data_IF_584512434146
#
_entry.id   IF_584512434146
#
_cell.length_a   1.000
_cell.length_b   1.000
_cell.length_c   1.000
_cell.angle_alpha   90.00
_cell.angle_beta   90.00
_cell.angle_gamma   90.00
#
_symmetry.space_group_name_H-M   'P 1'
#
loop_
_entity.id
_entity.type
_entity.pdbx_description
1 polymer ?
#
# COMPACT_ATOMS: atom_id res chain seq x y z
N UNK A 1 -30.94 -42.70 -26.77
CA UNK A 1 -29.65 -42.01 -27.71
C UNK A 1 -29.44 -40.45 -27.96
N UNK A 2 -31.07 -39.89 -28.15
CA UNK A 2 -31.06 -38.78 -28.39
C UNK A 2 -30.57 -37.04 -26.99
N UNK A 3 -31.10 -37.91 -26.01
CA UNK A 3 -30.64 -37.22 -24.46
C UNK A 3 -29.87 -37.09 -24.39
N UNK A 4 -28.65 -37.85 -24.33
CA UNK A 4 -27.00 -38.03 -24.13
C UNK A 4 -26.60 -36.65 -25.06
N UNK A 5 -27.05 -36.85 -26.56
CA UNK A 5 -26.30 -35.92 -27.88
C UNK A 5 -26.36 -34.63 -27.05
N UNK A 6 -27.71 -34.07 -26.57
CA UNK A 6 -28.19 -32.57 -25.69
C UNK A 6 -27.23 -32.47 -24.40
N UNK A 7 -26.99 -32.89 -23.89
CA UNK A 7 -26.49 -33.23 -22.73
C UNK A 7 -25.03 -32.83 -22.93
N UNK A 8 -24.82 -33.68 -23.88
CA UNK A 8 -23.04 -33.27 -24.46
C UNK A 8 -23.27 -32.43 -25.07
N UNK A 9 -23.79 -31.77 -26.14
CA UNK A 9 -23.81 -30.14 -26.52
C UNK A 9 -23.91 -29.28 -25.27
N UNK A 10 -25.21 -29.46 -24.74
CA UNK A 10 -25.37 -28.33 -23.15
C UNK A 10 -24.01 -27.89 -22.48
N UNK A 11 -22.79 -29.56 -22.04
CA UNK A 11 -21.58 -29.27 -21.86
C UNK A 11 -20.71 -29.05 -22.26
N UNK A 12 -20.54 -28.98 -22.99
CA UNK A 12 -19.71 -28.15 -24.64
C UNK A 12 -20.01 -26.61 -24.58
N UNK A 13 -21.07 -26.20 -24.57
CA UNK A 13 -21.66 -24.86 -24.89
C UNK A 13 -21.14 -24.05 -23.57
N UNK A 14 -21.05 -24.63 -22.30
CA UNK A 14 -20.67 -23.80 -20.69
C UNK A 14 -19.79 -23.96 -20.83
N UNK A 15 -18.86 -25.32 -21.45
CA UNK A 15 -17.15 -25.01 -21.14
C UNK A 15 -16.77 -23.88 -22.02
N UNK A 16 -17.21 -23.40 -23.40
CA UNK A 16 -16.64 -22.39 -24.06
C UNK A 16 -17.19 -21.29 -23.67
N UNK A 17 -17.97 -20.99 -22.70
CA UNK A 17 -18.26 -19.39 -22.14
C UNK A 17 -17.40 -19.47 -20.87
N UNK A 18 -15.92 -20.16 -20.57
CA UNK A 18 -14.89 -20.15 -19.60
C UNK A 18 -14.38 -19.99 -20.56
N UNK A 19 -13.40 -19.76 -21.39
CA UNK A 19 -12.93 -19.24 -22.49
C UNK A 19 -12.72 -17.48 -22.56
N UNK A 20 -13.09 -17.08 -22.26
CA UNK A 20 -13.10 -15.55 -22.65
C UNK A 20 -11.34 -15.21 -22.38
N UNK A 21 -10.44 -15.41 -23.06
CA UNK A 21 -9.39 -14.88 -23.29
C UNK A 21 -9.10 -13.84 -21.37
N UNK A 22 -8.65 -13.84 -20.81
CA UNK A 22 -8.00 -13.15 -19.78
C UNK A 22 -7.22 -12.30 -20.43
N UNK A 23 -7.85 -10.84 -21.51
CA UNK A 23 -7.06 -9.89 -21.28
C UNK A 23 -5.54 -9.77 -20.89
N UNK A 24 -4.47 -10.02 -21.01
CA UNK A 24 -3.00 -9.97 -20.81
C UNK A 24 -2.47 -8.35 -21.18
N UNK A 25 -2.35 -7.76 -19.88
CA UNK A 25 -2.07 -6.64 -19.82
C UNK A 25 -0.86 -6.19 -19.76
N UNK A 26 0.16 -5.65 -20.52
CA UNK A 26 1.35 -5.32 -20.57
C UNK A 26 2.29 -5.21 -18.49
N UNK A 27 3.30 -5.51 -17.84
CA UNK A 27 3.73 -4.87 -17.22
C UNK A 27 4.83 -4.08 -17.73
N UNK A 28 4.88 -3.62 -18.61
CA UNK A 28 5.90 -2.57 -19.57
C UNK A 28 5.37 -1.53 -19.40
N UNK A 29 5.41 -0.49 -18.05
CA UNK A 29 4.59 1.02 -18.06
C UNK A 29 5.70 1.70 -17.01
N UNK A 30 5.63 2.74 -17.79
CA UNK A 30 6.93 3.50 -16.94
C UNK A 30 5.98 4.92 -16.73
N UNK A 31 6.00 6.02 -15.75
CA UNK A 31 5.95 7.43 -15.82
C UNK A 31 6.95 7.92 -16.59
N UNK A 32 6.63 8.94 -17.09
CA UNK A 32 7.96 9.88 -17.29
C UNK A 32 7.25 11.45 -16.79
N UNK A 33 6.54 11.69 -15.84
CA UNK A 33 5.96 12.74 -15.22
C UNK A 33 4.78 12.75 -14.94
N UNK A 34 4.27 12.83 -13.46
CA UNK A 34 3.40 12.97 -12.81
C UNK A 34 2.95 14.10 -11.69
N UNK A 35 1.95 14.17 -11.60
CA UNK A 35 1.54 15.67 -10.51
C UNK A 35 0.53 14.95 -9.74
N UNK A 36 -0.46 15.53 -8.75
CA UNK A 36 -1.66 15.18 -8.40
C UNK A 36 -2.71 14.68 -9.36
N UNK A 37 -2.86 15.56 -10.17
CA UNK A 37 -4.12 15.89 -11.09
C UNK A 37 -3.69 14.92 -12.71
N UNK A 38 -2.61 14.96 -13.27
CA UNK A 38 -1.74 14.87 -14.25
C UNK A 38 -0.88 13.72 -14.45
N UNK A 39 -0.99 12.42 -14.70
CA UNK A 39 0.28 11.29 -14.83
C UNK A 39 0.40 11.16 -16.84
N UNK A 40 2.03 11.77 -17.27
CA UNK A 40 2.14 11.39 -18.45
C UNK A 40 2.90 9.63 -18.36
N UNK A 41 2.17 8.88 -19.17
CA UNK A 41 2.82 7.58 -18.91
C UNK A 41 3.04 6.95 -20.29
N UNK A 42 4.27 6.03 -20.19
CA UNK A 42 4.39 5.31 -21.35
C UNK A 42 4.23 3.71 -20.96
N UNK A 43 3.41 3.16 -22.15
CA UNK A 43 2.82 1.40 -22.08
C UNK A 43 3.25 1.18 -23.09
N UNK A 44 3.48 -0.30 -23.08
CA UNK A 44 3.14 -1.14 -24.08
C UNK A 44 2.24 -2.01 -23.86
N UNK A 45 1.47 -2.21 -25.09
CA UNK A 45 0.31 -3.27 -24.87
C UNK A 45 0.96 -4.24 -26.31
N UNK A 46 0.19 -5.40 -26.34
CA UNK A 46 -0.11 -6.87 -27.46
C UNK A 46 -1.72 -7.02 -27.32
N UNK A 47 -1.61 -7.23 -28.81
CA UNK A 47 -3.32 -7.86 -29.19
C UNK A 47 -2.77 -8.29 -30.64
N UNK A 48 -3.91 -9.27 -30.94
CA UNK A 48 -4.22 -10.07 -32.35
C UNK A 48 -4.81 -9.27 -33.27
N UNK A 49 -5.05 -8.12 -33.28
CA UNK A 49 -5.11 -7.10 -34.25
C UNK A 49 -4.29 -5.71 -34.04
N UNK A 50 -3.85 -5.36 -35.12
CA UNK A 50 -3.13 -4.33 -35.50
C UNK A 50 -3.91 -3.06 -34.43
N UNK A 51 -5.00 -3.12 -34.87
CA UNK A 51 -5.74 -1.83 -34.79
C UNK A 51 -6.07 -1.74 -33.01
N UNK A 52 -5.92 -3.06 -31.89
CA UNK A 52 -6.27 -2.85 -30.94
C UNK A 52 -5.31 -2.71 -29.74
N UNK A 53 -4.10 -2.89 -30.37
CA UNK A 53 -2.52 -2.77 -29.70
C UNK A 53 -2.96 -1.34 -28.88
N UNK A 54 -2.85 -0.24 -29.35
CA UNK A 54 -2.74 0.38 -28.53
C UNK A 54 -4.02 0.84 -27.68
N UNK A 55 -4.88 0.22 -27.77
CA UNK A 55 -6.06 0.27 -26.34
C UNK A 55 -5.66 -0.52 -25.37
N UNK A 56 -5.21 -1.84 -25.95
CA UNK A 56 -4.63 -2.54 -24.96
C UNK A 56 -3.15 -2.01 -24.29
N UNK A 57 -2.58 -1.29 -24.28
CA UNK A 57 -1.09 -0.18 -23.79
C UNK A 57 -2.17 0.50 -22.98
N UNK A 58 -3.05 1.38 -23.06
CA UNK A 58 -3.97 2.29 -22.77
C UNK A 58 -4.76 1.51 -21.11
N UNK A 59 -5.35 0.69 -21.63
CA UNK A 59 -5.59 -0.52 -20.83
C UNK A 59 -4.54 -1.05 -19.73
N UNK A 60 -3.35 -1.22 -20.51
CA UNK A 60 -2.08 -1.63 -19.05
C UNK A 60 -1.81 -0.54 -18.46
N UNK A 61 -1.93 0.68 -18.90
CA UNK A 61 -1.73 2.31 -18.12
C UNK A 61 -2.75 2.05 -16.99
N UNK A 62 -4.23 1.61 -16.69
CA UNK A 62 -5.18 1.49 -16.06
C UNK A 62 -4.55 0.34 -15.14
N UNK A 63 -4.57 -0.86 -15.83
CA UNK A 63 -3.92 -2.11 -14.66
C UNK A 63 -3.01 -1.97 -13.50
N UNK A 64 -2.02 -1.38 -14.43
CA UNK A 64 -0.84 -1.05 -13.49
C UNK A 64 -1.21 0.53 -12.16
N UNK A 65 -1.82 1.45 -12.76
CA UNK A 65 -2.10 2.39 -11.87
C UNK A 65 -3.29 1.58 -10.14
N UNK A 66 -3.98 0.67 -10.88
CA UNK A 66 -5.02 0.35 -10.19
C UNK A 66 -4.75 -1.13 -9.38
N UNK A 67 -3.47 -1.61 -9.78
CA UNK A 67 -3.23 -3.41 -9.09
C UNK A 67 -1.70 -3.27 -8.73
N UNK A 68 -1.28 -2.71 -9.45
CA UNK A 68 1.00 -2.88 -9.50
C UNK A 68 1.28 -1.49 -8.80
N UNK A 69 0.69 -0.56 -9.30
CA UNK A 69 1.52 0.77 -8.72
C UNK A 69 2.51 0.69 -10.05
N UNK A 70 2.74 2.25 -9.99
CA UNK A 70 3.64 2.66 -10.99
C UNK A 70 4.37 3.53 -10.14
N UNK A 71 6.00 3.60 -10.48
CA UNK A 71 6.96 4.23 -10.03
C UNK A 71 7.10 6.18 -10.25
N UNK A 72 6.97 6.89 -9.08
CA UNK A 72 6.25 8.56 -9.82
C UNK A 72 4.75 8.66 -9.60
N UNK A 73 4.10 7.39 -9.82
CA UNK A 73 2.54 7.94 -9.53
C UNK A 73 2.25 7.32 -8.09
N UNK A 74 1.85 8.11 -7.45
CA UNK A 74 1.07 7.91 -6.02
C UNK A 74 2.24 7.34 -4.86
N UNK A 75 3.68 7.38 -4.77
CA UNK A 75 4.99 7.13 -4.63
C UNK A 75 4.42 5.32 -4.68
N UNK A 76 4.31 4.90 -5.92
CA UNK A 76 4.42 3.85 -6.75
C UNK A 76 3.43 3.21 -6.09
N UNK A 77 2.13 3.27 -5.26
CA UNK A 77 1.36 2.89 -4.79
C UNK A 77 0.26 2.29 -5.79
N UNK A 78 -0.67 1.16 -5.68
CA UNK A 78 -1.47 1.25 -6.45
C UNK A 78 -2.71 2.12 -5.84
N UNK A 79 -3.40 2.51 -6.77
CA UNK A 79 -4.98 3.10 -6.12
C UNK A 79 -6.13 2.35 -5.70
N UNK A 80 -6.13 0.67 -6.11
CA UNK A 80 -7.18 0.04 -5.69
C UNK A 80 -6.61 -0.51 -4.61
N UNK A 81 -7.85 -0.79 -3.43
CA UNK A 81 -7.16 -0.77 -1.87
C UNK A 81 -7.74 -2.58 -1.96
N UNK A 82 -9.29 -2.87 -2.74
CA UNK A 82 -10.13 -3.77 -3.04
C UNK A 82 -10.47 -4.17 -4.75
N UNK A 83 -10.24 -5.22 -5.04
CA UNK A 83 -10.65 -5.36 -6.73
C UNK A 83 -12.47 -5.54 -6.17
N UNK A 84 -12.38 -4.96 -7.35
CA UNK A 84 -14.05 -4.74 -7.80
C UNK A 84 -14.22 -5.30 -8.96
N UNK A 85 -14.25 -6.44 -9.31
CA UNK A 85 -14.54 -7.27 -11.03
C UNK A 85 -15.84 -6.55 -11.32
N UNK A 86 -16.87 -5.69 -11.15
CA UNK A 86 -18.04 -5.74 -11.74
C UNK A 86 -17.54 -3.86 -11.91
N UNK A 87 -16.75 -3.19 -11.37
CA UNK A 87 -16.08 -1.87 -11.66
C UNK A 87 -15.27 -2.31 -13.02
N UNK A 88 -14.48 -2.82 -12.75
CA UNK A 88 -12.90 -3.39 -13.43
C UNK A 88 -13.76 -3.88 -14.70
N UNK A 89 -14.68 -4.52 -14.64
CA UNK A 89 -15.36 -5.12 -16.14
C UNK A 89 -15.82 -3.83 -16.90
N UNK A 90 -16.83 -2.81 -16.12
CA UNK A 90 -17.05 -1.69 -16.97
C UNK A 90 -16.10 -1.06 -17.38
N UNK A 91 -15.45 -0.52 -16.21
CA UNK A 91 -13.97 0.63 -16.62
C UNK A 91 -13.10 -0.08 -17.87
N UNK A 92 -12.66 -1.35 -17.98
CA UNK A 92 -12.12 -1.40 -18.78
C UNK A 92 -12.46 -1.79 -20.18
N UNK A 93 -14.12 -1.85 -20.24
CA UNK A 93 -15.16 -1.95 -21.22
C UNK A 93 -15.17 -0.72 -22.45
N UNK A 94 -14.87 0.29 -21.57
CA UNK A 94 -15.10 1.46 -22.38
C UNK A 94 -14.58 3.04 -21.14
N UNK A 95 -14.75 2.92 -20.51
CA UNK A 95 -14.74 4.10 -19.15
C UNK A 95 -13.18 4.73 -18.80
N UNK A 96 -12.68 3.85 -19.55
CA UNK A 96 -11.01 4.03 -19.39
C UNK A 96 -10.45 5.45 -20.29
N UNK A 97 -11.30 5.36 -21.28
CA UNK A 97 -10.84 6.65 -21.81
C UNK A 97 -11.37 7.92 -21.53
N UNK A 98 -12.36 7.88 -20.88
CA UNK A 98 -12.49 9.62 -19.93
C UNK A 98 -12.04 9.83 -19.34
N UNK A 99 -10.48 9.37 -18.80
CA UNK A 99 -9.41 9.18 -18.24
C UNK A 99 -8.37 9.57 -18.95
N UNK A 100 -8.30 9.26 -20.23
CA UNK A 100 -7.40 9.78 -21.13
C UNK A 100 -7.62 10.95 -21.76
N UNK A 101 -6.89 12.08 -21.58
CA UNK A 101 -6.93 13.21 -22.16
C UNK A 101 -5.75 13.72 -22.93
N UNK A 102 -4.85 12.77 -23.84
CA UNK A 102 -4.73 12.30 -24.80
C UNK A 102 -3.39 11.39 -24.92
N UNK A 103 -3.64 11.21 -26.22
CA UNK A 103 -2.04 9.72 -26.23
C UNK A 103 -1.42 10.04 -27.64
N UNK A 104 -0.08 10.04 -27.24
CA UNK A 104 0.48 9.56 -28.75
C UNK A 104 1.09 8.29 -28.75
N UNK A 105 0.98 7.71 -30.47
CA UNK A 105 1.63 6.28 -30.59
C UNK A 105 3.41 6.49 -30.89
N UNK A 106 3.89 5.53 -29.84
CA UNK A 106 5.44 5.51 -30.48
C UNK A 106 5.68 4.03 -31.45
N UNK A 107 5.90 5.67 -32.82
CA UNK A 107 5.76 3.99 -33.92
C UNK A 107 4.49 3.46 -34.30
N UNK A 108 4.39 2.49 -34.98
CA UNK A 108 3.60 1.80 -35.90
C UNK A 108 3.75 0.89 -35.21
N UNK A 109 2.74 -0.16 -35.27
CA UNK A 109 2.63 -1.62 -34.17
C UNK A 109 3.11 -2.34 -34.84
N UNK A 110 4.40 -3.25 -34.14
CA UNK A 110 6.02 -4.36 -34.69
C UNK A 110 4.61 -5.60 -34.89
N UNK A 111 5.19 -6.21 -35.85
CA UNK A 111 4.81 -7.87 -35.36
C UNK A 111 5.88 -8.79 -34.79
N UNK A 112 4.99 -9.49 -33.41
CA UNK A 112 5.72 -9.87 -32.20
C UNK A 112 5.98 -11.13 -32.65
N UNK A 113 4.72 -11.66 -33.36
CA UNK A 113 5.02 -12.95 -33.92
C UNK A 113 3.88 -13.45 -34.64
N UNK A 114 3.34 -15.18 -34.90
CA UNK A 114 2.61 -15.10 -36.12
C UNK A 114 0.98 -14.24 -36.09
N UNK A 115 0.57 -14.56 -34.67
CA UNK A 115 -0.73 -14.05 -33.99
C UNK A 115 -0.65 -12.47 -33.52
N UNK A 116 1.08 -11.88 -32.81
CA UNK A 116 0.57 -10.78 -32.15
C UNK A 116 1.08 -9.28 -32.61
N UNK A 117 0.62 -8.91 -32.16
CA UNK A 117 1.33 -7.25 -32.44
C UNK A 117 1.40 -6.47 -31.51
N UNK A 118 2.95 -5.61 -31.16
CA UNK A 118 2.72 -5.20 -30.19
C UNK A 118 2.92 -3.26 -30.29
N UNK A 119 2.94 -2.79 -29.57
CA UNK A 119 2.90 -0.91 -30.13
C UNK A 119 3.12 -0.59 -28.75
N UNK A 120 3.42 0.63 -28.53
CA UNK A 120 3.71 1.60 -27.43
C UNK A 120 3.01 3.40 -27.70
N UNK A 121 2.61 3.16 -26.25
CA UNK A 121 1.48 4.45 -26.32
C UNK A 121 2.53 5.88 -25.00
N UNK A 122 2.27 7.07 -25.38
CA UNK A 122 2.53 7.44 -24.12
C UNK A 122 1.06 8.41 -24.49
N UNK A 123 0.65 8.26 -22.78
CA UNK A 123 -0.86 8.81 -22.40
C UNK A 123 -0.65 10.11 -21.29
N UNK A 124 -1.16 11.27 -21.42
CA UNK A 124 -2.11 12.10 -20.15
C UNK A 124 -3.22 11.52 -19.53
N UNK A 125 -2.92 10.90 -18.10
CA UNK A 125 -4.30 10.23 -17.93
C UNK A 125 -4.34 11.53 -17.02
N UNK A 126 -5.88 11.52 -16.88
CA UNK A 126 -6.55 12.72 -15.83
C UNK A 126 -6.69 11.53 -13.97
N UNK A 127 -5.37 11.91 -13.56
CA UNK A 127 -5.23 11.33 -12.24
C UNK A 127 -5.80 11.79 -11.33
N UNK A 128 -5.92 13.22 -11.17
CA UNK A 128 -7.22 13.28 -10.15
C UNK A 128 -8.93 13.24 -10.35
N UNK A 129 -9.48 13.44 -11.63
CA UNK A 129 -10.23 12.60 -12.31
C UNK A 129 -10.82 11.46 -11.79
N UNK A 130 -9.53 10.41 -11.84
CA UNK A 130 -9.78 9.12 -11.97
C UNK A 130 -9.97 8.74 -10.05
N UNK A 131 -8.87 9.86 -9.21
CA UNK A 131 -8.82 8.91 -8.27
C UNK A 131 -10.25 10.12 -7.57
N UNK A 132 -11.21 10.70 -7.97
CA UNK A 132 -12.41 11.08 -7.78
C UNK A 132 -13.38 9.73 -7.95
N UNK A 133 -13.47 9.50 -9.09
CA UNK A 133 -14.28 8.76 -9.49
C UNK A 133 -13.96 6.86 -8.90
N UNK A 134 -13.12 6.52 -8.10
CA UNK A 134 -12.47 5.37 -7.07
C UNK A 134 -13.28 5.49 -6.08
N UNK A 135 -12.90 6.94 -5.46
CA UNK A 135 -13.46 7.56 -3.91
C UNK A 135 -14.86 7.21 -4.39
N UNK A 136 -15.68 7.65 -5.62
CA UNK A 136 -16.97 7.64 -5.68
C UNK A 136 -17.60 5.97 -5.47
N UNK A 137 -16.95 5.06 -6.32
CA UNK A 137 -16.95 4.13 -6.27
C UNK A 137 -16.93 2.94 -4.93
N UNK A 138 -16.08 3.70 -3.59
CA UNK A 138 -15.68 3.01 -2.43
C UNK A 138 -14.24 2.02 -2.56
N UNK A 139 -13.76 2.24 -3.59
CA UNK A 139 -12.53 1.37 -4.59
C UNK A 139 -11.45 2.06 -3.78
N UNK A 140 -11.22 3.34 -3.45
CA UNK A 140 -10.35 3.85 -3.20
C UNK A 140 -10.92 4.98 -1.39
N UNK A 141 -10.33 4.44 -0.60
CA UNK A 141 -10.11 5.99 0.87
C UNK A 141 -10.04 6.71 0.69
N UNK A 142 -11.21 7.83 0.63
CA UNK A 142 -10.40 9.47 0.81
C UNK A 142 -9.38 9.48 1.81
N UNK A 143 -8.19 10.19 1.31
CA UNK A 143 -7.11 10.03 1.82
C UNK A 143 -7.85 11.11 2.81
N UNK A 144 -8.03 10.75 4.40
CA UNK A 144 -8.67 11.25 5.52
C UNK A 144 -7.80 12.25 6.26
N UNK A 145 -8.33 13.22 5.09
CA UNK A 145 -8.34 14.59 5.18
C UNK A 145 -6.72 15.51 6.11
N UNK A 146 -5.97 15.64 5.21
CA UNK A 146 -5.27 17.11 5.82
C UNK A 146 -5.56 18.08 6.66
N UNK A 147 -7.39 18.21 6.58
CA UNK A 147 -7.99 19.24 7.44
C UNK A 147 -8.71 18.56 8.83
N UNK A 148 -8.38 17.17 8.83
CA UNK A 148 -9.03 16.86 10.66
C UNK A 148 -7.75 17.12 11.05
N UNK A 149 -6.69 16.69 10.43
CA UNK A 149 -5.30 16.93 11.25
C UNK A 149 -4.53 18.14 11.49
N UNK A 150 -5.32 19.16 10.75
CA UNK A 150 -4.70 20.34 11.03
C UNK A 150 -5.72 20.92 12.01
N UNK A 151 -6.96 20.39 12.57
CA UNK A 151 -7.62 20.65 13.43
C UNK A 151 -7.20 20.12 14.99
N UNK A 152 -6.89 19.07 14.77
CA UNK A 152 -6.22 18.35 16.02
C UNK A 152 -5.38 18.85 16.45
N UNK A 153 -4.16 19.31 15.80
CA UNK A 153 -2.79 20.02 15.65
C UNK A 153 -3.20 21.07 16.58
N UNK A 154 -4.44 21.94 16.29
CA UNK A 154 -4.66 22.86 17.19
C UNK A 154 -5.15 23.15 18.15
N UNK A 155 -5.87 21.95 18.59
CA UNK A 155 -6.45 21.40 19.78
C UNK A 155 -5.80 20.55 20.52
N UNK A 156 -4.75 19.59 20.83
CA UNK A 156 -4.16 18.69 21.41
C UNK A 156 -2.51 18.55 21.09
N UNK A 157 -1.73 18.43 21.84
CA UNK A 157 -0.23 18.56 21.76
C UNK A 157 0.13 17.53 21.74
N UNK A 158 0.57 16.99 20.10
CA UNK A 158 0.94 15.72 19.91
C UNK A 158 2.41 15.11 20.88
N UNK A 159 1.95 13.90 21.16
CA UNK A 159 3.46 13.21 21.66
C UNK A 159 4.49 12.86 20.80
N UNK A 160 5.93 13.58 21.98
CA UNK A 160 6.83 12.75 21.20
C UNK A 160 7.07 11.29 20.62
N UNK A 161 7.01 10.52 19.45
CA UNK A 161 7.03 9.33 19.55
C UNK A 161 8.28 8.58 19.00
N UNK A 162 8.79 7.34 19.70
CA UNK A 162 9.68 6.48 19.22
C UNK A 162 8.88 5.38 18.92
N UNK A 163 9.44 4.93 16.98
CA UNK A 163 9.26 4.17 16.60
C UNK A 163 10.46 2.32 16.88
N UNK A 164 9.73 1.25 17.46
CA UNK A 164 10.31 0.54 17.72
C UNK A 164 10.01 -1.05 17.07
N UNK A 165 11.28 -2.23 16.61
CA UNK A 165 10.63 -2.87 15.90
C UNK A 165 10.20 -4.16 17.25
N UNK A 166 9.61 -4.98 16.72
CA UNK A 166 9.29 -6.01 17.65
C UNK A 166 9.57 -7.28 16.61
N UNK A 167 9.95 -8.45 16.89
CA UNK A 167 9.60 -9.79 16.66
C UNK A 167 10.03 -10.66 17.99
N UNK A 168 8.56 -11.75 17.62
CA UNK A 168 8.64 -12.39 18.78
C UNK A 168 9.94 -13.87 18.80
N UNK A 169 9.85 -13.92 20.26
CA UNK A 169 11.53 -14.80 20.20
C UNK A 169 12.41 -14.32 19.95
N UNK A 170 12.61 -13.21 19.60
CA UNK A 170 13.82 -12.52 19.30
C UNK A 170 14.18 -11.56 20.70
N UNK A 171 15.70 -11.94 21.36
CA UNK A 171 16.46 -11.59 22.16
C UNK A 171 17.28 -10.27 21.96
N UNK A 172 17.54 -10.35 20.82
CA UNK A 172 18.34 -9.44 20.24
C UNK A 172 18.37 -7.70 20.48
N UNK A 173 19.30 -6.94 20.38
CA UNK A 173 18.99 -5.65 20.64
C UNK A 173 18.16 -5.26 19.68
N UNK A 174 17.55 -3.92 19.43
CA UNK A 174 16.92 -2.99 18.57
C UNK A 174 17.71 -2.95 17.23
N UNK A 175 18.74 -2.81 17.39
CA UNK A 175 19.78 -2.77 16.23
C UNK A 175 20.16 -3.99 15.76
N UNK A 176 19.95 -4.83 15.99
CA UNK A 176 20.70 -5.95 15.72
C UNK A 176 19.42 -6.71 14.61
N UNK A 177 18.23 -6.17 15.51
CA UNK A 177 17.17 -6.65 14.54
C UNK A 177 16.89 -6.29 13.48
N UNK A 178 17.36 -4.61 13.61
CA UNK A 178 17.16 -4.31 12.65
C UNK A 178 18.02 -4.32 11.59
N UNK A 179 19.07 -4.54 11.77
CA UNK A 179 20.31 -4.92 10.87
C UNK A 179 19.82 -6.25 10.09
N UNK A 180 19.30 -7.38 11.11
CA UNK A 180 19.25 -8.67 10.21
C UNK A 180 17.91 -9.04 9.76
N UNK A 181 17.15 -8.12 9.97
CA UNK A 181 15.85 -8.23 9.51
C UNK A 181 15.18 -7.11 8.95
N UNK A 182 15.81 -7.03 6.76
CA UNK A 182 15.52 -5.93 6.14
C UNK A 182 13.91 -5.30 5.76
N UNK A 183 13.27 -6.39 5.62
CA UNK A 183 11.99 -6.36 5.61
C UNK A 183 11.25 -5.80 6.78
N UNK A 184 11.67 -5.70 8.21
CA UNK A 184 10.98 -5.24 9.49
C UNK A 184 12.00 -3.76 9.27
N UNK A 185 12.85 -3.41 8.83
CA UNK A 185 13.42 -2.39 8.97
C UNK A 185 12.72 -1.50 7.98
N UNK A 186 12.39 -1.90 6.84
CA UNK A 186 11.41 -1.34 5.68
C UNK A 186 10.00 -0.64 6.79
N UNK A 187 9.61 -1.44 7.34
CA UNK A 187 8.38 -1.24 8.09
C UNK A 187 8.39 0.00 8.97
N UNK A 188 9.43 -0.53 9.89
CA UNK A 188 9.38 0.64 11.05
C UNK A 188 9.62 2.27 10.34
N UNK A 189 10.81 1.57 9.05
CA UNK A 189 11.06 3.25 8.46
C UNK A 189 9.75 3.61 8.06
N UNK A 190 8.98 3.04 7.06
CA UNK A 190 7.55 3.61 6.39
C UNK A 190 6.76 4.20 7.72
N UNK A 191 6.46 3.43 8.95
CA UNK A 191 5.86 3.92 10.08
C UNK A 191 6.59 4.98 10.90
N UNK A 192 7.56 5.28 10.69
CA UNK A 192 8.25 6.62 11.05
C UNK A 192 8.08 7.58 9.99
N UNK A 193 8.31 7.30 9.04
CA UNK A 193 7.84 8.41 7.37
C UNK A 193 6.70 8.88 8.07
N UNK A 194 6.03 8.51 7.71
CA UNK A 194 4.70 8.64 7.36
C UNK A 194 4.25 9.50 9.30
N UNK A 195 4.31 8.43 10.11
CA UNK A 195 4.36 10.00 11.38
C UNK A 195 4.55 11.22 10.89
N UNK A 196 6.27 11.67 10.47
CA UNK A 196 7.22 12.24 10.78
C UNK A 196 6.12 14.00 9.61
N UNK A 197 5.18 12.88 8.44
CA UNK A 197 4.63 13.32 7.56
C UNK A 197 3.20 13.88 7.72
N UNK A 198 2.77 13.10 9.16
CA UNK A 198 1.69 13.79 9.64
C UNK A 198 1.95 14.66 10.99
N UNK A 199 3.18 15.12 10.98
CA UNK A 199 3.86 16.45 11.55
C UNK A 199 4.23 15.48 13.42
N UNK A 200 4.38 14.97 13.70
CA UNK A 200 4.41 14.16 14.67
C UNK A 200 6.10 14.20 15.21
N UNK A 201 6.55 14.65 15.82
CA UNK A 201 7.82 14.72 16.59
C UNK A 201 8.46 13.29 17.00
N UNK A 202 9.25 12.54 15.41
CA UNK A 202 9.99 11.22 15.96
C UNK A 202 11.46 11.35 16.64
N UNK A 203 11.67 10.83 17.25
CA UNK A 203 12.62 10.32 18.13
C UNK A 203 13.54 8.75 17.53
N UNK A 204 14.97 8.98 16.96
CA UNK A 204 15.64 7.85 17.10
C UNK A 204 15.90 7.01 18.12
N UNK A 205 15.20 5.36 17.92
CA UNK A 205 15.96 4.69 18.62
C UNK A 205 17.24 4.47 18.30
N UNK A 206 18.14 4.71 17.28
CA UNK A 206 19.27 4.41 17.23
C UNK A 206 20.49 5.10 17.81
N UNK A 207 20.38 5.88 19.16
CA UNK A 207 21.01 6.28 20.26
C UNK A 207 22.02 5.61 21.08
N UNK A 208 23.54 5.94 21.15
CA UNK A 208 24.15 5.15 22.17
C UNK A 208 23.74 4.55 22.91
N UNK A 209 22.80 4.87 23.39
CA UNK A 209 21.96 4.31 24.67
C UNK A 209 21.13 2.93 24.35
N UNK A 210 20.59 2.80 23.01
CA UNK A 210 19.37 1.98 22.70
C UNK A 210 19.62 0.77 21.57
N UNK A 211 20.98 0.53 22.15
CA UNK A 211 21.52 -0.42 21.49
C UNK A 211 21.73 -2.13 22.62
N UNK A 212 21.17 -1.41 23.74
CA UNK A 212 20.79 -2.16 24.58
C UNK A 212 19.67 -2.51 24.96
N UNK A 213 18.43 -1.95 24.58
CA UNK A 213 17.23 -2.10 24.32
C UNK A 213 16.89 -3.52 23.66
N UNK A 214 16.35 -4.78 24.32
CA UNK A 214 15.70 -5.68 23.88
C UNK A 214 14.19 -5.55 23.68
N UNK A 215 14.19 -6.80 22.54
CA UNK A 215 12.91 -6.71 22.06
C UNK A 215 11.76 -7.22 23.30
N UNK A 216 12.43 -8.52 23.68
CA UNK A 216 11.61 -9.25 24.68
C UNK A 216 11.05 -8.79 26.19
N UNK A 217 11.91 -7.66 26.60
CA UNK A 217 11.68 -6.65 27.24
C UNK A 217 10.57 -6.22 27.46
N UNK A 218 9.77 -5.59 26.54
CA UNK A 218 9.07 -4.90 26.03
C UNK A 218 7.39 -5.65 26.43
N UNK A 219 7.10 -7.20 26.38
CA UNK A 219 6.16 -7.39 26.86
C UNK A 219 5.91 -7.71 28.34
N UNK A 220 7.11 -7.85 28.97
CA UNK A 220 7.16 -8.13 30.64
C UNK A 220 6.75 -7.29 30.89
N UNK A 221 5.56 -7.04 32.14
CA UNK A 221 4.95 -5.80 32.94
C UNK A 221 5.96 -5.84 33.56
N UNK A 222 7.30 -7.04 33.93
CA UNK A 222 8.55 -6.44 34.85
C UNK A 222 9.83 -6.16 33.97
N UNK A 223 9.56 -5.13 33.07
CA UNK A 223 10.79 -4.52 32.29
C UNK A 223 11.77 -4.29 33.14
N UNK A 224 13.03 -4.71 33.54
CA UNK A 224 13.67 -3.84 34.57
C UNK A 224 13.53 -2.41 34.75
N UNK A 225 14.03 -1.52 36.00
CA UNK A 225 13.98 -0.46 35.71
C UNK A 225 14.84 0.37 35.47
N UNK A 226 16.17 -0.27 34.44
CA UNK A 226 17.17 0.32 33.81
C UNK A 226 16.43 0.58 32.26
N UNK A 227 15.57 -0.53 31.93
CA UNK A 227 14.96 -0.27 30.36
C UNK A 227 14.00 0.60 30.50
N UNK A 228 12.84 0.87 31.63
CA UNK A 228 12.07 2.23 31.74
C UNK A 228 13.17 3.32 31.96
N UNK A 229 14.11 3.47 32.55
CA UNK A 229 15.00 4.50 32.37
C UNK A 229 15.87 4.78 31.24
N UNK A 230 16.27 4.28 30.24
CA UNK A 230 16.34 4.32 29.22
C UNK A 230 15.62 4.61 28.23
N UNK A 231 14.30 4.55 28.47
CA UNK A 231 13.51 5.09 27.42
C UNK A 231 13.00 6.62 27.86
N UNK A 232 12.74 6.46 29.11
CA UNK A 232 12.57 7.99 29.88
C UNK A 232 13.73 9.11 29.60
N UNK A 233 14.80 8.45 29.03
CA UNK A 233 16.04 9.55 28.38
C UNK A 233 15.70 9.55 27.33
N UNK A 234 15.39 8.62 26.65
CA UNK A 234 14.98 9.00 25.25
C UNK A 234 13.97 10.18 24.85
N UNK A 235 13.53 10.79 25.34
CA UNK A 235 12.42 12.06 25.53
C UNK A 235 11.34 11.55 24.56
N UNK A 236 11.14 10.72 24.24
CA UNK A 236 9.60 10.21 23.74
C UNK A 236 8.66 9.85 25.34
N UNK A 237 7.20 10.61 24.63
CA UNK A 237 6.60 10.47 25.22
C UNK A 237 5.24 8.66 25.23
N UNK A 238 5.71 8.47 23.69
CA UNK A 238 4.70 7.35 23.32
C UNK A 238 5.90 6.45 22.44
N UNK A 239 6.26 5.17 22.74
CA UNK A 239 6.70 4.09 21.91
C UNK A 239 5.66 3.59 20.95
N UNK A 240 5.48 3.19 20.11
CA UNK A 240 5.06 2.70 18.77
C UNK A 240 5.84 1.09 18.90
N UNK A 241 5.27 0.14 19.34
CA UNK A 241 6.06 -1.62 18.83
C UNK A 241 5.60 -1.35 17.33
N UNK A 242 6.19 -2.33 16.48
CA UNK A 242 6.04 -2.38 15.09
C UNK A 242 6.14 -3.88 15.15
N UNK A 243 5.55 -4.44 14.63
CA UNK A 243 5.90 -5.97 14.24
C UNK A 243 5.24 -6.25 12.24
N UNK A 244 6.03 -7.26 11.67
CA UNK A 244 5.40 -6.95 10.09
C UNK A 244 4.80 -9.12 10.42
N UNK A 245 3.72 -8.92 9.74
CA UNK A 245 3.49 -10.22 8.96
C UNK A 245 3.22 -9.98 7.72
N UNK A 246 3.57 -11.12 7.21
CA UNK A 246 4.04 -11.16 5.39
C UNK A 246 3.27 -12.61 5.09
N UNK A 247 2.63 -12.60 3.74
CA UNK A 247 2.42 -13.32 2.87
C UNK A 247 2.71 -12.71 1.66
N UNK A 248 3.65 -13.60 1.30
CA UNK A 248 4.44 -13.15 -0.09
C UNK A 248 4.00 -14.15 -1.53
N UNK A 249 3.35 -13.83 -2.26
CA UNK A 249 3.03 -14.77 -3.57
C UNK A 249 3.14 -14.11 -4.69
N UNK A 250 3.94 -14.04 -5.57
CA UNK A 250 4.03 -13.95 -7.18
C UNK A 250 2.39 -15.01 -7.78
N UNK A 251 1.95 -16.19 -7.31
CA UNK A 251 1.07 -16.93 -7.76
C UNK A 251 -0.23 -15.85 -7.03
N UNK A 252 -1.28 -15.89 -5.90
CA UNK A 252 -1.78 -15.41 -5.43
C UNK A 252 -2.24 -13.78 -4.77
N UNK A 253 -0.90 -13.45 -5.44
CA UNK A 253 -0.70 -11.77 -4.96
C UNK A 253 -0.14 -11.96 -3.55
N UNK A 254 0.20 -10.60 -3.11
CA UNK A 254 1.07 -10.35 -1.92
C UNK A 254 0.46 -9.41 -1.01
N UNK A 255 0.47 -9.31 0.50
CA UNK A 255 -0.04 -8.75 1.37
C UNK A 255 0.93 -8.66 2.78
N UNK A 256 0.59 -7.52 3.33
CA UNK A 256 1.18 -7.22 4.72
C UNK A 256 0.46 -6.63 5.51
N UNK A 257 0.76 -7.49 6.79
CA UNK A 257 0.13 -6.27 7.81
C UNK A 257 1.13 -5.84 9.04
N UNK A 258 0.52 -4.38 9.24
CA UNK A 258 1.25 -4.17 9.91
C UNK A 258 0.81 -4.20 11.45
N UNK A 259 1.33 -4.67 12.79
CA UNK A 259 0.52 -4.72 14.06
C UNK A 259 1.31 -3.65 14.64
N UNK A 260 1.00 -2.67 15.08
CA UNK A 260 0.99 -1.88 15.58
C UNK A 260 0.48 -1.72 17.67
N UNK A 261 1.47 -1.33 18.34
CA UNK A 261 1.00 -0.95 19.83
C UNK A 261 1.69 0.32 20.31
N UNK A 262 0.71 1.44 20.75
CA UNK A 262 1.17 2.59 21.60
C UNK A 262 1.12 2.25 23.22
N UNK A 263 2.32 3.18 23.59
CA UNK A 263 2.39 2.33 24.77
C UNK A 263 3.21 3.75 25.58
N UNK A 264 2.94 4.32 26.59
CA UNK A 264 2.96 5.40 27.41
C UNK A 264 4.39 4.97 28.06
N UNK A 265 5.31 6.28 27.89
CA UNK A 265 6.73 5.46 28.30
C UNK A 265 6.79 5.95 29.68
N UNK A 266 6.32 6.72 29.90
CA UNK A 266 6.02 6.48 31.42
C UNK A 266 5.71 6.03 32.39
N UNK A 267 4.78 4.92 31.99
CA UNK A 267 3.60 4.42 32.88
C UNK A 267 3.72 2.82 32.03
N UNK A 268 3.84 2.67 30.98
CA UNK A 268 3.72 1.26 30.28
C UNK A 268 2.48 0.66 29.63
N UNK A 269 1.69 1.87 30.19
CA UNK A 269 0.56 1.80 29.51
C UNK A 269 -0.30 1.66 28.38
N UNK A 270 -0.74 0.51 27.84
CA UNK A 270 -1.26 0.74 26.28
C UNK A 270 -2.12 1.43 26.08
N UNK A 271 -1.83 3.00 25.10
CA UNK A 271 -2.87 3.94 24.18
C UNK A 271 -3.38 3.47 23.34
N UNK A 272 -2.89 2.59 22.58
CA UNK A 272 -3.62 2.35 21.33
C UNK A 272 -2.52 0.73 20.86
N UNK A 273 -3.86 0.05 20.22
CA UNK A 273 -3.30 -1.34 19.27
C UNK A 273 -4.09 -0.75 18.44
N UNK A 274 -3.44 -1.41 16.67
CA UNK A 274 -4.08 -1.90 15.90
C UNK A 274 -3.13 -2.75 14.75
N UNK A 275 -3.97 -3.42 13.90
CA UNK A 275 -3.73 -4.52 13.00
C UNK A 275 -4.72 -4.73 12.00
N UNK A 276 -4.17 -4.69 10.99
CA UNK A 276 -4.75 -4.63 9.67
C UNK A 276 -4.00 -5.36 8.36
N UNK A 277 -4.70 -6.11 8.24
CA UNK A 277 -4.49 -7.24 6.36
C UNK A 277 -4.55 -6.13 5.28
N UNK A 278 -3.75 -5.57 4.37
CA UNK A 278 -3.63 -5.52 3.33
C UNK A 278 -4.16 -6.21 2.40
N UNK A 279 -4.88 -5.47 1.57
CA UNK A 279 -5.73 -6.57 0.11
C UNK A 279 -4.43 -7.01 -0.31
N UNK A 280 -4.77 -8.34 -1.04
CA UNK A 280 -3.88 -8.76 -2.04
C UNK A 280 -3.25 -7.74 -3.07
N UNK A 281 -2.46 -7.89 -3.39
CA UNK A 281 -1.57 -7.03 -4.51
C UNK A 281 -0.59 -8.06 -5.33
N UNK A 282 -0.80 -7.70 -6.66
CA UNK A 282 0.22 -8.18 -8.03
C UNK A 282 1.89 -8.00 -7.11
N UNK A 283 2.42 -7.02 -6.33
CA UNK A 283 3.41 -6.64 -6.63
C UNK A 283 4.06 -8.24 -5.18
N UNK A 284 5.33 -7.93 -5.63
CA UNK A 284 6.33 -8.77 -4.16
C UNK A 284 7.31 -7.69 -3.56
N UNK A 285 6.90 -6.83 -3.72
CA UNK A 285 7.88 -5.80 -3.31
C UNK A 285 6.81 -5.38 -2.01
N UNK A 286 7.69 -5.17 -0.55
CA UNK A 286 7.94 -5.33 0.49
C UNK A 286 7.64 -3.53 0.62
N UNK A 287 8.70 -2.79 0.76
CA UNK A 287 8.33 -1.38 0.44
C UNK A 287 6.92 -1.00 0.49
N UNK A 288 6.53 -1.21 -0.82
CA UNK A 288 5.16 -0.44 -1.59
C UNK A 288 3.92 -1.08 -0.64
N UNK A 289 3.74 -2.51 -0.43
CA UNK A 289 3.07 -3.15 0.62
C UNK A 289 3.08 -2.39 1.79
N UNK A 290 4.27 -1.81 2.49
CA UNK A 290 4.14 -1.16 3.79
C UNK A 290 3.99 -0.04 3.91
N UNK A 291 4.12 0.67 2.86
CA UNK A 291 3.83 2.47 2.77
C UNK A 291 2.24 2.07 2.78
N UNK A 292 1.57 1.44 2.11
CA UNK A 292 -0.06 1.49 1.34
C UNK A 292 -0.51 0.81 2.92
N UNK A 293 0.18 -0.20 3.54
CA UNK A 293 -0.49 -0.29 4.52
C UNK A 293 -0.56 0.30 6.05
N UNK A 294 0.85 1.43 5.76
CA UNK A 294 0.98 3.29 6.72
C UNK A 294 -0.20 3.52 6.61
N UNK A 295 -0.46 3.74 5.35
CA UNK A 295 -1.32 5.05 4.60
C UNK A 295 -2.68 4.23 4.97
N UNK A 296 -3.22 3.03 5.27
CA UNK A 296 -4.60 2.66 5.69
C UNK A 296 -4.87 3.01 7.15
N UNK A 297 -3.93 2.69 7.85
CA UNK A 297 -3.84 2.24 8.92
C UNK A 297 -3.63 3.85 10.29
N UNK A 298 -2.27 4.18 10.07
CA UNK A 298 -1.96 5.34 10.69
C UNK A 298 -2.35 6.64 11.22
N UNK A 299 -3.60 7.07 10.31
CA UNK A 299 -3.81 8.61 10.46
C UNK A 299 -5.26 7.61 11.72
N UNK A 300 -5.64 6.63 11.62
CA UNK A 300 -6.66 6.55 12.74
C UNK A 300 -5.67 5.80 13.99
N UNK A 301 -4.75 5.22 13.69
CA UNK A 301 -4.01 5.11 14.97
C UNK A 301 -3.43 6.24 15.87
N UNK A 302 -3.07 7.28 15.08
CA UNK A 302 -2.35 8.34 15.53
C UNK A 302 -3.24 9.35 16.06
N UNK A 303 -4.75 8.91 15.53
CA UNK A 303 -5.62 9.91 16.28
C UNK A 303 -6.33 9.08 17.48
N UNK A 304 -5.93 8.10 17.63
CA UNK A 304 -6.37 7.20 19.11
C UNK A 304 -4.98 7.79 20.08
N UNK A 305 -4.07 7.71 19.69
CA UNK A 305 -2.92 7.82 20.22
C UNK A 305 -3.22 9.36 21.16
N UNK A 306 -2.99 10.25 20.39
CA UNK A 306 -3.60 11.78 20.78
C UNK A 306 -5.02 11.61 21.21
N UNK A 307 -5.82 10.88 21.60
CA UNK A 307 -7.22 11.24 22.00
C UNK A 307 -6.60 10.87 23.96
N UNK A 308 -5.79 9.38 23.85
CA UNK A 308 -5.77 8.62 24.77
C UNK A 308 -4.62 9.70 25.66
N UNK A 309 -3.79 9.71 25.52
CA UNK A 309 -2.41 10.96 25.95
C UNK A 309 -3.08 12.32 26.43
N UNK A 310 -3.84 13.08 25.65
CA UNK A 310 -4.46 14.13 26.03
C UNK A 310 -5.23 13.86 27.22
N UNK A 311 -6.38 12.78 26.74
CA UNK A 311 -7.18 12.36 28.38
C UNK A 311 -6.41 12.35 29.79
N UNK A 312 -5.01 11.39 29.10
CA UNK A 312 -4.24 11.68 30.63
C UNK A 312 -3.14 12.94 31.22
N UNK A 313 -3.33 13.95 30.09
CA UNK A 313 -2.50 14.70 30.98
C UNK A 313 -3.53 15.91 31.35
N UNK A 314 -4.95 15.77 30.72
CA UNK A 314 -5.55 16.64 31.72
C UNK A 314 -6.22 15.78 33.42
N UNK A 315 -5.85 14.64 33.60
CA UNK A 315 -5.49 13.88 35.16
C UNK A 315 -5.09 14.21 35.87
#
# INVERSE_FOLDING_TARGET
MMKLRILLLSLLVVYTIHFMAQESYSNDVTCVKADDNIAVITASGTAEKKKDVYNMALKSIFNAIFLNGIDGVENGLPLVGKEDSYYMNQFFSSRYMLFVKNYETVGDPVRQSSKLYNGTVTAQILLGALKKDLIRNKLMTRPQEEMSMEETRQQIALPTIMVVPYKSNDRSSYADILKNDFDLRIAVSTVKERFVKLGVKTVAAEGKQSGTLRASEWESKNADSNDKQLLMNSGADVYVIVDLQKDISAASGSRVSLIMTARETATGVDLASRKSWTNRFRTTDVDKLCAYAAQDVLDGFLKDISKEFARKVQQ
#
